data_IF_944228792927
#
_entry.id   IF_944228792927
#
_cell.length_a   1.000
_cell.length_b   1.000
_cell.length_c   1.000
_cell.angle_alpha   90.00
_cell.angle_beta   90.00
_cell.angle_gamma   90.00
#
_symmetry.space_group_name_H-M   'P 1'
#
loop_
_entity.id
_entity.type
_entity.pdbx_description
1 polymer ?
#
# COMPACT_ATOMS: atom_id res chain seq x y z
N UNK A 1 -8.46 14.41 -34.51
CA UNK A 1 -9.17 13.17 -34.85
C UNK A 1 -9.34 12.28 -33.43
N UNK A 2 -10.57 11.83 -32.82
CA UNK A 2 -10.66 11.06 -31.90
C UNK A 2 -9.61 9.69 -31.93
N UNK A 3 -9.36 8.95 -30.80
CA UNK A 3 -8.85 7.83 -30.18
C UNK A 3 -9.39 6.87 -30.74
N UNK A 4 -10.53 6.96 -31.11
CA UNK A 4 -11.95 6.47 -31.20
C UNK A 4 -12.89 6.42 -32.51
N UNK A 5 -12.57 5.76 -33.31
CA UNK A 5 -13.06 6.08 -34.61
C UNK A 5 -14.16 5.63 -35.01
N UNK A 6 -14.70 4.84 -34.03
CA UNK A 6 -16.17 4.21 -33.82
C UNK A 6 -17.42 5.30 -33.21
N UNK A 7 -16.45 6.18 -32.23
CA UNK A 7 -17.67 6.91 -31.06
C UNK A 7 -17.72 7.89 -32.45
N UNK A 8 -18.81 8.20 -32.65
CA UNK A 8 -19.75 9.05 -33.20
C UNK A 8 -19.51 10.69 -32.77
N UNK A 9 -19.15 11.79 -33.37
CA UNK A 9 -18.59 12.99 -33.10
C UNK A 9 -20.05 13.67 -32.27
N UNK A 10 -21.03 13.44 -32.66
CA UNK A 10 -22.29 13.94 -32.16
C UNK A 10 -23.00 13.23 -30.54
N UNK A 11 -21.99 11.98 -30.18
CA UNK A 11 -21.89 11.54 -29.19
C UNK A 11 -22.52 11.72 -28.44
N UNK A 12 -21.93 12.87 -28.06
CA UNK A 12 -22.00 14.13 -26.49
C UNK A 12 -20.83 13.97 -25.64
N UNK A 13 -19.77 13.77 -25.81
CA UNK A 13 -18.36 13.16 -25.81
C UNK A 13 -17.47 14.82 -26.39
N UNK A 14 -16.62 15.51 -25.35
CA UNK A 14 -15.72 16.54 -25.69
C UNK A 14 -14.48 15.65 -25.79
N UNK A 15 -13.44 15.43 -26.41
CA UNK A 15 -12.14 14.82 -26.66
C UNK A 15 -11.52 15.98 -26.66
N UNK A 16 -10.22 15.90 -25.99
CA UNK A 16 -9.31 16.42 -26.00
C UNK A 16 -7.95 16.77 -26.90
N UNK A 17 -7.22 17.47 -26.89
CA UNK A 17 -6.18 17.63 -28.28
C UNK A 17 -5.62 16.17 -28.65
N UNK A 18 -5.23 15.56 -27.79
CA UNK A 18 -4.76 14.03 -28.05
C UNK A 18 -6.23 12.73 -28.61
N UNK A 19 -7.61 13.44 -28.93
CA UNK A 19 -8.30 12.25 -29.03
C UNK A 19 -8.62 11.24 -27.65
N UNK A 20 -8.22 11.34 -26.59
CA UNK A 20 -9.15 11.03 -25.79
C UNK A 20 -10.18 12.02 -24.91
N UNK A 21 -11.23 11.40 -24.37
CA UNK A 21 -12.26 11.60 -23.40
C UNK A 21 -12.18 12.55 -22.26
N UNK A 22 -12.54 13.43 -21.86
CA UNK A 22 -12.48 14.61 -21.39
C UNK A 22 -13.11 13.88 -20.06
N UNK A 23 -12.34 13.54 -19.16
CA UNK A 23 -13.16 12.48 -18.35
C UNK A 23 -13.08 13.82 -16.48
N UNK A 24 -14.04 13.20 -15.43
CA UNK A 24 -13.03 13.37 -14.21
C UNK A 24 -12.24 12.67 -13.72
N UNK A 25 -11.40 12.89 -13.30
CA UNK A 25 -10.41 12.10 -12.86
C UNK A 25 -10.44 10.83 -11.83
N UNK A 26 -11.62 10.78 -11.14
CA UNK A 26 -11.95 10.01 -9.85
C UNK A 26 -12.94 9.49 -9.95
N UNK A 27 -14.22 9.85 -11.31
CA UNK A 27 -15.48 9.04 -11.33
C UNK A 27 -15.32 8.48 -12.81
N UNK A 28 -14.05 8.68 -13.59
CA UNK A 28 -14.46 8.38 -14.87
C UNK A 28 -14.95 8.73 -15.81
N UNK A 29 -16.06 9.39 -15.42
CA UNK A 29 -17.42 9.65 -16.33
C UNK A 29 -17.06 10.65 -17.30
N UNK A 30 -17.21 10.44 -18.09
CA UNK A 30 -17.19 11.57 -19.60
C UNK A 30 -18.31 12.53 -19.38
N UNK A 31 -17.82 13.75 -20.34
CA UNK A 31 -19.03 14.72 -20.52
C UNK A 31 -20.52 14.85 -20.81
N UNK A 32 -20.44 13.33 -21.50
CA UNK A 32 -21.81 12.77 -21.17
C UNK A 32 -21.90 11.99 -20.31
N UNK A 33 -22.83 12.12 -19.10
CA UNK A 33 -22.66 11.92 -17.86
C UNK A 33 -23.41 10.42 -17.77
N UNK A 34 -23.78 9.51 -18.70
CA UNK A 34 -24.27 8.48 -19.15
C UNK A 34 -23.29 7.26 -19.81
N UNK A 35 -21.83 8.13 -20.17
CA UNK A 35 -20.97 7.51 -20.24
C UNK A 35 -19.65 7.13 -19.55
N UNK A 36 -18.91 6.23 -19.51
CA UNK A 36 -17.96 6.23 -18.51
C UNK A 36 -16.73 5.66 -19.60
N UNK A 37 -15.66 5.42 -18.74
CA UNK A 37 -14.23 5.32 -19.55
C UNK A 37 -13.41 4.56 -18.50
N UNK A 38 -12.66 3.81 -19.02
CA UNK A 38 -11.30 2.39 -17.99
C UNK A 38 -10.25 2.09 -19.09
N UNK A 39 -9.43 1.97 -18.02
CA UNK A 39 -8.07 1.37 -18.89
C UNK A 39 -7.31 2.60 -19.76
N UNK A 40 -7.13 1.61 -20.79
CA UNK A 40 -6.05 3.01 -22.15
C UNK A 40 -7.48 3.81 -22.74
N UNK A 41 -8.47 3.40 -22.95
CA UNK A 41 -10.02 4.77 -23.19
C UNK A 41 -9.85 5.68 -22.04
N UNK A 42 -9.72 5.43 -21.53
CA UNK A 42 -9.81 6.85 -19.79
C UNK A 42 -8.33 8.12 -20.42
N UNK A 43 -7.29 7.62 -19.79
CA UNK A 43 -6.37 8.62 -19.56
C UNK A 43 -4.68 8.46 -20.76
N UNK A 44 -4.97 7.16 -21.48
CA UNK A 44 -4.21 6.89 -22.57
C UNK A 44 -3.67 5.75 -21.83
N UNK A 45 -2.24 5.40 -22.71
CA UNK A 45 -1.84 3.96 -22.17
C UNK A 45 -1.11 3.96 -20.78
N UNK A 46 -1.67 2.96 -20.62
CA UNK A 46 -1.30 2.53 -19.15
C UNK A 46 -0.83 1.44 -18.81
N UNK A 47 -0.20 0.98 -17.36
CA UNK A 47 -0.46 -0.54 -17.44
C UNK A 47 -1.47 -1.56 -17.06
N UNK A 48 -1.44 -2.85 -16.98
CA UNK A 48 -2.49 -3.66 -17.10
C UNK A 48 -3.26 -3.48 -15.64
N UNK A 49 -2.62 -3.00 -14.75
CA UNK A 49 -2.93 -2.73 -13.19
C UNK A 49 -3.66 -1.99 -12.98
N UNK A 50 -3.47 -0.62 -13.71
CA UNK A 50 -4.29 0.46 -13.59
C UNK A 50 -5.65 0.19 -14.29
N UNK A 51 -5.12 -0.64 -16.00
CA UNK A 51 -6.21 -0.71 -16.39
C UNK A 51 -7.50 -1.58 -15.64
N UNK A 52 -7.33 -2.61 -14.71
CA UNK A 52 -7.98 -3.31 -13.87
C UNK A 52 -8.28 -2.69 -12.98
N UNK A 53 -8.15 -1.40 -12.31
CA UNK A 53 -8.53 -0.85 -11.05
C UNK A 53 -9.44 0.81 -11.90
N UNK A 54 -9.23 1.29 -12.99
CA UNK A 54 -10.31 2.17 -13.51
C UNK A 54 -11.40 1.02 -13.41
N UNK A 55 -11.75 0.30 -14.46
CA UNK A 55 -12.11 -1.02 -14.48
C UNK A 55 -13.36 -1.07 -13.13
N UNK A 56 -12.97 -1.53 -11.81
CA UNK A 56 -13.31 -1.29 -10.88
C UNK A 56 -14.08 0.06 -10.44
N UNK A 57 -13.12 1.27 -10.42
CA UNK A 57 -13.61 2.74 -10.39
C UNK A 57 -14.46 3.43 -11.09
N UNK A 58 -14.77 2.74 -12.44
CA UNK A 58 -15.37 3.33 -13.35
C UNK A 58 -17.02 2.18 -12.60
N UNK A 59 -16.74 1.22 -12.27
CA UNK A 59 -18.47 0.29 -11.90
C UNK A 59 -18.95 0.99 -10.48
N UNK A 60 -18.11 1.24 -9.99
CA UNK A 60 -18.32 1.83 -8.90
C UNK A 60 -19.44 3.00 -8.98
N UNK A 61 -19.04 4.33 -9.74
CA UNK A 61 -19.21 5.13 -10.63
C UNK A 61 -21.05 4.76 -11.16
N UNK A 62 -21.02 3.81 -12.00
CA UNK A 62 -22.12 3.26 -12.87
C UNK A 62 -23.17 2.94 -11.74
N UNK A 63 -22.66 2.14 -10.86
CA UNK A 63 -23.64 1.70 -9.91
C UNK A 63 -24.53 3.02 -8.99
N UNK A 64 -23.50 3.88 -8.63
CA UNK A 64 -24.59 5.19 -7.89
C UNK A 64 -24.95 6.09 -9.07
N UNK A 65 -24.45 6.02 -9.93
CA UNK A 65 -25.35 6.39 -11.13
C UNK A 65 -26.65 6.00 -11.22
N UNK A 66 -26.75 4.37 -11.63
CA UNK A 66 -27.93 3.77 -11.66
C UNK A 66 -28.87 3.56 -10.87
N UNK A 67 -28.49 3.79 -9.39
CA UNK A 67 -29.31 3.89 -8.15
C UNK A 67 -29.70 5.29 -7.95
N UNK A 68 -28.95 6.28 -8.36
CA UNK A 68 -29.74 7.88 -8.29
C UNK A 68 -28.86 8.51 -6.77
N UNK A 69 -27.89 7.84 -6.79
CA UNK A 69 -27.04 8.30 -5.77
C UNK A 69 -25.88 9.42 -6.16
N UNK A 70 -24.99 9.96 -5.64
CA UNK A 70 -24.10 10.99 -5.94
C UNK A 70 -22.88 9.94 -6.66
N UNK A 71 -22.35 10.29 -7.75
CA UNK A 71 -21.00 9.30 -8.59
C UNK A 71 -19.93 9.85 -7.84
N UNK A 72 -19.56 11.26 -7.24
CA UNK A 72 -18.60 11.77 -6.73
C UNK A 72 -18.20 11.32 -5.53
N UNK A 73 -19.68 10.44 -4.57
CA UNK A 73 -19.87 10.13 -3.21
C UNK A 73 -18.79 9.27 -3.00
N UNK A 74 -17.74 8.85 -3.07
CA UNK A 74 -17.32 7.12 -3.20
C UNK A 74 -16.28 6.69 -2.09
N UNK A 75 -17.14 5.88 -1.59
CA UNK A 75 -16.57 4.83 -0.30
C UNK A 75 -15.16 4.90 -0.50
N UNK A 76 -14.40 5.48 0.66
CA UNK A 76 -13.11 4.77 1.11
C UNK A 76 -12.73 3.85 1.12
N UNK A 77 -11.86 2.94 0.55
CA UNK A 77 -11.37 1.67 1.10
C UNK A 77 -11.53 1.59 2.71
N UNK A 78 -11.75 0.14 2.89
CA UNK A 78 -12.08 -0.03 4.30
C UNK A 78 -10.78 -0.68 4.84
N UNK A 79 -10.40 -0.01 5.70
CA UNK A 79 -8.84 -0.55 6.12
C UNK A 79 -9.08 -0.78 8.03
N UNK A 80 -8.77 -2.38 8.26
CA UNK A 80 -8.71 -2.94 9.35
C UNK A 80 -7.65 -3.23 10.03
N UNK A 81 -7.27 -2.76 11.66
CA UNK A 81 -5.72 -3.05 11.70
C UNK A 81 -5.93 -3.83 12.76
N UNK A 82 -5.51 -5.34 13.09
CA UNK A 82 -5.84 -6.08 14.06
C UNK A 82 -4.25 -6.29 14.73
N UNK A 83 -4.04 -6.31 16.03
CA UNK A 83 -2.78 -6.92 16.23
C UNK A 83 -2.25 -8.27 16.33
N UNK A 84 -1.04 -8.18 15.60
CA UNK A 84 -0.74 -9.44 15.23
C UNK A 84 0.49 -9.82 16.26
N UNK A 85 0.64 -10.61 16.79
CA UNK A 85 1.69 -11.27 17.89
C UNK A 85 2.57 -11.96 16.40
N UNK A 86 4.18 -11.54 16.76
CA UNK A 86 5.24 -11.85 15.85
C UNK A 86 6.07 -12.65 16.66
N UNK A 87 5.92 -13.71 15.78
CA UNK A 87 7.07 -14.94 16.65
C UNK A 87 8.15 -14.60 16.70
N UNK A 88 9.02 -14.48 17.38
CA UNK A 88 10.18 -14.65 17.51
C UNK A 88 11.36 -15.35 16.31
N UNK A 89 10.79 -16.70 15.84
CA UNK A 89 11.07 -16.97 14.97
C UNK A 89 10.81 -16.80 13.19
N UNK A 90 9.59 -15.84 13.45
CA UNK A 90 8.84 -15.45 11.62
C UNK A 90 10.02 -14.21 11.64
N UNK A 91 10.46 -13.70 12.82
CA UNK A 91 11.78 -12.65 12.14
C UNK A 91 13.29 -13.19 12.54
N UNK A 92 13.56 -14.41 12.24
CA UNK A 92 14.74 -15.02 12.51
C UNK A 92 15.55 -14.65 10.99
N UNK A 93 16.26 -13.62 10.85
CA UNK A 93 17.01 -13.23 9.75
C UNK A 93 17.36 -14.26 8.66
N UNK A 94 16.67 -14.65 7.91
CA UNK A 94 17.28 -14.71 6.13
C UNK A 94 16.83 -13.48 5.48
N UNK A 95 16.33 -12.34 6.30
CA UNK A 95 15.87 -10.94 5.63
C UNK A 95 16.74 -9.81 5.46
N UNK A 96 18.10 -10.56 5.65
CA UNK A 96 19.29 -9.08 5.15
C UNK A 96 19.17 -8.80 3.81
N UNK A 97 19.13 -7.24 3.23
CA UNK A 97 19.13 -7.15 1.97
C UNK A 97 20.44 -7.74 0.88
N UNK A 98 20.27 -9.14 1.12
CA UNK A 98 21.17 -9.57 0.40
C UNK A 98 21.23 -9.46 -1.24
N UNK A 99 22.62 -9.26 -1.16
CA UNK A 99 22.48 -9.13 -3.08
C UNK A 99 22.11 -10.53 -3.52
N UNK A 100 21.48 -11.21 -3.21
CA UNK A 100 21.69 -12.64 -3.72
C UNK A 100 20.41 -12.05 -4.99
N UNK A 101 20.56 -13.15 -6.45
CA UNK A 101 20.41 -12.65 -7.57
C UNK A 101 18.90 -13.24 -7.52
N UNK A 102 17.84 -12.24 -7.96
CA UNK A 102 16.52 -12.76 -8.20
C UNK A 102 16.68 -13.81 -9.08
N UNK A 103 15.88 -15.12 -8.64
CA UNK A 103 15.62 -15.84 -9.05
C UNK A 103 14.94 -15.76 -10.57
N UNK A 104 15.30 -16.38 -11.62
CA UNK A 104 14.29 -15.86 -13.03
C UNK A 104 13.13 -17.07 -12.44
N UNK A 105 11.88 -16.56 -13.00
CA UNK A 105 10.68 -17.22 -12.82
C UNK A 105 10.50 -18.57 -14.04
N UNK A 106 11.13 -19.92 -14.02
CA UNK A 106 11.57 -20.76 -14.50
C UNK A 106 9.82 -20.75 -16.16
N UNK A 107 10.76 -20.60 -16.75
CA UNK A 107 9.60 -20.04 -18.15
C UNK A 107 9.67 -21.80 -19.50
N UNK A 108 8.44 -22.14 -19.46
CA UNK A 108 8.49 -23.35 -20.42
C UNK A 108 9.29 -22.57 -21.92
N UNK A 109 9.86 -23.89 -22.50
CA UNK A 109 10.43 -23.29 -23.76
C UNK A 109 9.66 -22.77 -24.91
N UNK A 110 10.31 -21.69 -25.58
CA UNK A 110 9.78 -21.06 -26.36
C UNK A 110 9.20 -21.27 -27.45
N UNK A 111 9.29 -22.62 -27.80
CA UNK A 111 9.33 -23.29 -29.20
C UNK A 111 7.81 -24.60 -28.90
N UNK A 112 7.91 -24.67 -27.68
CA UNK A 112 6.51 -25.30 -26.95
C UNK A 112 5.20 -24.69 -26.74
N UNK A 113 5.79 -23.40 -26.29
CA UNK A 113 4.49 -22.22 -25.50
C UNK A 113 4.15 -21.62 -26.88
N UNK A 114 4.73 -21.13 -28.32
CA UNK A 114 4.46 -20.90 -29.55
C UNK A 114 3.81 -21.88 -29.86
N UNK A 115 3.09 -23.08 -29.61
CA UNK A 115 2.80 -24.02 -30.47
C UNK A 115 0.79 -24.24 -29.50
N UNK A 116 1.33 -23.72 -28.42
CA UNK A 116 -0.25 -23.59 -27.75
C UNK A 116 -0.59 -22.29 -26.80
N UNK A 117 -1.71 -21.93 -27.37
CA UNK A 117 -1.83 -20.14 -27.19
C UNK A 117 -2.40 -20.73 -25.54
N UNK A 118 -2.85 -21.46 -25.19
CA UNK A 118 -3.06 -22.19 -23.63
C UNK A 118 -2.23 -22.93 -23.02
N UNK A 119 -1.06 -22.71 -23.43
CA UNK A 119 0.48 -23.60 -22.08
C UNK A 119 0.91 -22.25 -20.91
N UNK A 120 0.45 -22.74 -20.46
CA UNK A 120 1.21 -21.86 -19.29
C UNK A 120 2.46 -21.98 -19.61
N UNK A 121 3.17 -20.33 -19.44
CA UNK A 121 4.55 -20.19 -20.09
C UNK A 121 5.35 -20.16 -18.71
N UNK A 122 4.68 -18.92 -17.46
CA UNK A 122 5.02 -19.01 -16.10
C UNK A 122 5.24 -20.31 -15.66
N UNK A 123 6.29 -21.22 -15.02
CA UNK A 123 6.07 -22.28 -14.42
C UNK A 123 5.83 -22.37 -13.21
N UNK A 124 6.30 -21.15 -12.60
CA UNK A 124 6.47 -20.90 -11.11
C UNK A 124 7.93 -21.72 -10.60
N UNK A 125 8.08 -21.50 -9.54
CA UNK A 125 9.33 -21.99 -8.65
C UNK A 125 8.60 -23.13 -7.93
N UNK A 126 10.08 -24.31 -7.89
CA UNK A 126 9.58 -25.54 -7.32
C UNK A 126 8.96 -25.14 -5.83
N UNK A 127 8.94 -26.29 -4.66
CA UNK A 127 8.05 -26.12 -3.56
C UNK A 127 9.28 -25.40 -2.59
N UNK A 128 10.98 -26.15 -3.00
CA UNK A 128 11.75 -25.51 -2.28
C UNK A 128 12.30 -24.12 -2.56
N UNK A 129 12.53 -23.49 -3.49
CA UNK A 129 12.46 -22.43 -4.17
C UNK A 129 12.00 -21.57 -3.47
N UNK A 130 10.73 -22.05 -4.11
CA UNK A 130 9.52 -21.13 -3.55
C UNK A 130 9.26 -20.75 -1.82
N UNK A 131 9.29 -21.70 -1.74
CA UNK A 131 9.26 -21.94 0.40
C UNK A 131 10.50 -20.61 1.05
N UNK A 132 12.02 -20.60 0.01
CA UNK A 132 13.45 -19.97 0.40
C UNK A 132 12.93 -18.81 -0.07
N UNK A 133 12.16 -17.89 -1.10
CA UNK A 133 11.86 -16.64 -1.58
C UNK A 133 10.83 -16.31 -0.75
N UNK A 134 9.95 -17.38 -0.34
CA UNK A 134 8.39 -16.79 0.63
C UNK A 134 9.38 -15.81 1.65
N UNK A 135 10.60 -16.70 2.26
CA UNK A 135 11.12 -16.21 3.47
C UNK A 135 11.88 -14.98 3.72
N UNK A 136 11.80 -14.30 2.43
CA UNK A 136 12.70 -12.90 1.85
C UNK A 136 11.47 -11.77 2.47
N UNK A 137 9.82 -12.34 2.70
CA UNK A 137 9.37 -11.31 3.05
C UNK A 137 9.44 -10.42 3.88
N UNK A 138 9.58 -9.09 3.68
CA UNK A 138 9.74 -7.82 4.64
C UNK A 138 8.97 -7.62 5.52
N UNK A 139 7.68 -8.72 5.76
CA UNK A 139 6.32 -8.22 6.36
C UNK A 139 5.59 -6.56 6.14
N UNK A 140 5.70 -6.26 4.73
CA UNK A 140 5.18 -4.23 4.92
C UNK A 140 3.56 -4.44 5.14
N UNK A 141 3.04 -5.41 5.68
CA UNK A 141 1.26 -5.40 6.17
C UNK A 141 1.85 -5.09 7.62
N UNK A 142 2.53 -5.55 8.43
CA UNK A 142 2.72 -5.53 9.48
C UNK A 142 3.52 -3.86 10.21
N UNK A 143 2.51 -3.25 11.26
CA UNK A 143 3.27 -1.95 11.19
C UNK A 143 3.23 -1.78 12.71
N UNK A 144 4.33 -1.10 13.20
CA UNK A 144 4.54 -0.80 14.35
C UNK A 144 3.57 0.15 14.92
N UNK A 145 2.87 -0.42 15.92
CA UNK A 145 1.97 0.99 16.42
C UNK A 145 2.36 1.20 17.96
N UNK A 146 2.59 2.74 18.22
CA UNK A 146 2.78 2.90 19.60
C UNK A 146 1.89 3.83 20.23
N UNK A 147 1.00 3.24 21.33
CA UNK A 147 0.42 3.88 22.39
C UNK A 147 1.02 4.81 23.61
N UNK A 148 1.37 6.20 23.29
CA UNK A 148 1.94 6.88 24.58
C UNK A 148 1.00 6.57 25.97
N UNK A 149 -0.15 6.79 26.01
CA UNK A 149 -0.45 6.86 27.49
C UNK A 149 -0.26 5.43 28.10
N UNK A 150 0.02 3.93 27.64
CA UNK A 150 0.35 3.14 27.64
C UNK A 150 2.05 2.68 28.19
N UNK A 151 2.49 4.32 27.79
CA UNK A 151 4.17 4.40 28.06
C UNK A 151 4.51 4.88 29.52
N UNK A 152 5.36 4.08 29.99
CA UNK A 152 5.88 4.31 30.78
C UNK A 152 7.15 4.99 31.40
N UNK A 153 7.54 5.07 30.01
CA UNK A 153 9.18 5.62 29.61
C UNK A 153 10.09 4.90 30.49
N UNK A 154 10.36 3.78 30.18
CA UNK A 154 11.53 2.96 30.58
C UNK A 154 12.98 2.64 30.12
N UNK A 155 12.44 2.80 28.56
CA UNK A 155 13.60 3.19 27.70
C UNK A 155 13.93 1.68 27.35
N UNK A 156 13.24 0.65 27.31
CA UNK A 156 13.40 -0.79 26.71
C UNK A 156 13.20 -1.13 25.55
N UNK A 157 12.51 -0.26 24.86
CA UNK A 157 12.45 -0.41 23.36
C UNK A 157 13.71 0.40 22.81
N UNK A 158 14.10 1.22 23.45
CA UNK A 158 15.66 2.24 22.80
C UNK A 158 16.70 1.12 23.14
N UNK A 159 16.67 0.38 24.20
CA UNK A 159 17.93 -0.52 24.29
C UNK A 159 17.76 -1.51 22.82
N UNK A 160 16.41 -2.02 23.05
CA UNK A 160 16.65 -3.13 22.04
C UNK A 160 16.99 -3.29 20.78
N UNK A 161 16.32 -1.62 20.13
CA UNK A 161 16.36 -1.28 18.95
C UNK A 161 17.81 -1.95 18.11
N UNK A 162 18.02 -2.62 17.30
CA UNK A 162 19.27 -2.83 16.26
C UNK A 162 19.62 -1.84 15.52
N UNK A 163 18.94 -0.90 15.18
CA UNK A 163 19.34 0.35 14.59
C UNK A 163 19.00 1.97 14.79
N UNK A 164 19.14 1.81 16.66
CA UNK A 164 18.83 3.12 17.51
C UNK A 164 17.51 4.10 16.36
N UNK A 165 16.48 3.25 16.09
CA UNK A 165 15.80 4.44 15.30
C UNK A 165 14.92 5.22 16.07
N UNK A 166 14.67 4.69 17.65
CA UNK A 166 13.60 5.18 18.32
C UNK A 166 14.24 6.08 19.68
N UNK A 167 13.99 7.11 19.67
CA UNK A 167 14.61 8.13 20.65
C UNK A 167 13.32 9.15 21.23
N UNK A 168 12.82 9.22 22.97
CA UNK A 168 12.29 9.90 24.00
C UNK A 168 13.18 11.00 23.56
N UNK A 169 12.37 12.32 23.60
CA UNK A 169 13.87 13.33 23.77
C UNK A 169 12.32 14.82 23.81
N UNK A 170 12.59 16.03 24.22
CA UNK A 170 11.68 16.83 24.30
C UNK A 170 11.76 17.20 23.04
N UNK A 171 10.14 17.84 22.58
CA UNK A 171 9.80 18.43 21.76
C UNK A 171 10.18 19.78 21.28
N UNK A 172 10.25 19.42 19.75
CA UNK A 172 11.04 21.02 18.90
C UNK A 172 10.59 21.06 17.76
N UNK A 173 11.20 21.90 17.06
CA UNK A 173 11.27 22.19 15.31
C UNK A 173 11.60 20.91 14.65
N UNK A 174 10.76 19.95 13.61
CA UNK A 174 11.37 18.74 13.41
C UNK A 174 13.11 18.64 12.72
N UNK A 175 13.35 19.65 12.20
CA UNK A 175 14.45 19.81 11.34
C UNK A 175 15.98 19.76 12.81
N UNK A 176 15.33 20.56 13.76
CA UNK A 176 16.49 20.35 14.66
C UNK A 176 16.30 18.94 15.68
N UNK A 177 14.90 18.71 16.00
CA UNK A 177 14.46 17.53 16.43
C UNK A 177 15.31 16.40 15.45
N UNK A 178 15.35 15.93 14.13
CA UNK A 178 16.36 15.28 13.43
C UNK A 178 17.91 14.97 13.82
N UNK A 179 17.97 16.00 14.15
CA UNK A 179 19.79 15.90 14.79
C UNK A 179 20.01 15.54 16.10
N UNK A 180 19.00 15.27 16.75
CA UNK A 180 19.43 15.11 18.31
C UNK A 180 18.88 13.72 18.71
N UNK A 181 18.29 13.02 17.50
CA UNK A 181 17.90 11.59 17.80
C UNK A 181 19.19 10.74 17.85
N UNK A 182 18.90 9.42 18.28
CA UNK A 182 19.71 8.79 18.73
C UNK A 182 20.19 8.39 17.20
N UNK A 183 19.74 7.63 16.43
CA UNK A 183 20.11 7.61 14.62
C UNK A 183 19.79 9.01 14.38
N UNK A 184 20.75 9.95 13.80
CA UNK A 184 19.82 11.31 13.04
C UNK A 184 19.83 10.80 12.06
N UNK A 185 17.58 11.62 11.66
CA UNK A 185 17.35 11.47 10.45
C UNK A 185 17.39 12.18 9.54
N UNK A 186 18.02 11.08 7.84
CA UNK A 186 18.92 12.50 7.19
C UNK A 186 18.14 12.46 6.24
N UNK A 187 16.99 12.00 5.94
CA UNK A 187 16.27 12.26 5.34
C UNK A 187 14.99 12.49 5.13
N UNK A 188 14.60 13.99 5.22
CA UNK A 188 13.74 14.85 4.77
C UNK A 188 12.25 14.95 4.48
N UNK A 189 12.34 13.74 3.39
CA UNK A 189 11.27 13.24 2.84
C UNK A 189 10.39 12.16 3.42
N UNK A 190 11.11 11.88 4.26
CA UNK A 190 10.89 10.61 5.34
C UNK A 190 9.93 11.07 6.25
N UNK A 191 8.60 11.20 6.63
CA UNK A 191 8.19 11.56 8.22
C UNK A 191 8.28 11.05 9.39
N UNK A 192 8.59 11.79 10.25
CA UNK A 192 8.72 10.90 11.60
C UNK A 192 7.66 10.58 12.36
N UNK A 193 7.98 9.55 12.79
CA UNK A 193 6.90 8.77 13.81
C UNK A 193 7.05 9.49 15.39
N UNK A 194 6.19 9.92 15.40
CA UNK A 194 6.01 10.34 16.58
C UNK A 194 4.78 10.59 17.64
N UNK A 195 5.48 9.69 18.78
CA UNK A 195 4.20 9.28 19.34
C UNK A 195 4.21 10.54 20.62
N UNK A 196 2.96 10.75 20.90
CA UNK A 196 2.23 12.10 22.12
C UNK A 196 2.34 11.43 23.22
N UNK A 197 1.52 12.25 24.08
CA UNK A 197 0.84 11.61 25.33
C UNK A 197 2.10 11.29 26.50
N UNK A 198 3.07 11.32 26.46
CA UNK A 198 4.01 10.73 27.48
C UNK A 198 3.61 12.24 28.44
N UNK A 199 3.60 11.20 29.70
CA UNK A 199 3.80 11.32 31.41
C UNK A 199 4.62 12.25 31.55
N UNK A 200 5.88 12.99 31.18
CA UNK A 200 6.81 13.69 31.31
C UNK A 200 6.56 14.84 30.54
N UNK A 201 6.00 14.75 29.16
CA UNK A 201 5.59 16.01 28.12
C UNK A 201 6.69 15.76 27.18
N UNK A 202 7.92 15.07 27.66
CA UNK A 202 8.67 14.48 25.87
C UNK A 202 7.69 13.86 24.67
N UNK A 203 8.53 13.63 23.83
CA UNK A 203 7.86 12.93 22.68
C UNK A 203 8.86 11.51 22.74
N UNK A 204 8.05 10.64 22.00
CA UNK A 204 8.97 8.88 21.61
C UNK A 204 8.74 9.67 20.07
N UNK A 205 10.13 9.82 19.14
CA UNK A 205 10.48 9.59 17.67
C UNK A 205 11.03 8.33 17.58
N UNK A 206 10.43 7.97 16.20
CA UNK A 206 10.91 7.10 15.61
C UNK A 206 11.17 7.66 14.27
N UNK A 207 12.48 6.75 14.02
CA UNK A 207 12.72 7.01 12.31
C UNK A 207 12.26 6.10 11.33
N UNK A 208 11.70 6.07 10.49
CA UNK A 208 11.06 5.11 9.83
C UNK A 208 12.30 4.39 8.70
N UNK A 209 12.95 5.15 8.21
CA UNK A 209 13.88 5.22 7.11
C UNK A 209 14.75 4.35 7.54
N UNK A 210 15.02 4.07 9.00
CA UNK A 210 16.18 2.98 9.49
C UNK A 210 15.30 2.16 10.18
N UNK A 211 14.02 1.62 10.13
CA UNK A 211 13.44 0.86 10.80
C UNK A 211 12.88 -0.14 10.45
N UNK A 212 13.53 -1.90 10.86
CA UNK A 212 13.41 -2.57 10.01
C UNK A 212 12.03 -3.52 10.31
N UNK A 213 10.95 -2.64 10.99
CA UNK A 213 9.74 -3.23 11.61
C UNK A 213 10.04 -4.59 12.43
N UNK A 214 11.32 -4.79 12.84
CA UNK A 214 11.69 -6.07 13.46
C UNK A 214 10.67 -6.58 14.74
N UNK A 215 9.91 -5.83 15.12
CA UNK A 215 8.82 -6.19 16.05
C UNK A 215 9.40 -6.56 18.00
N UNK A 216 10.70 -6.45 18.13
CA UNK A 216 11.70 -6.35 19.43
C UNK A 216 11.05 -4.90 20.07
N UNK A 217 10.53 -4.25 19.75
CA UNK A 217 10.37 -3.03 20.63
C UNK A 217 8.86 -3.31 21.31
N UNK A 218 8.26 -4.18 20.69
CA UNK A 218 6.63 -4.32 21.00
C UNK A 218 6.67 -5.73 21.87
N UNK A 219 7.60 -6.64 21.60
CA UNK A 219 8.00 -7.60 22.32
C UNK A 219 8.68 -7.20 24.00
N UNK A 220 9.84 -6.17 23.66
CA UNK A 220 10.27 -5.88 24.65
C UNK A 220 9.16 -5.04 25.83
N UNK A 221 7.82 -4.43 25.20
CA UNK A 221 7.80 -3.48 25.92
C UNK A 221 6.34 -4.10 27.33
N UNK A 222 6.91 -3.84 28.50
CA UNK A 222 6.41 -4.30 29.58
C UNK A 222 4.61 -4.23 29.31
N UNK A 223 4.63 -2.99 28.77
CA UNK A 223 2.91 -2.13 29.22
C UNK A 223 2.29 -2.73 27.74
N UNK A 224 2.99 -3.26 27.04
CA UNK A 224 2.09 -3.45 25.11
C UNK A 224 1.77 -2.21 24.90
N UNK A 225 2.66 -0.85 24.90
CA UNK A 225 2.77 0.69 24.96
C UNK A 225 3.12 0.34 22.98
N UNK A 226 3.90 -0.83 22.94
CA UNK A 226 4.66 -0.80 21.30
C UNK A 226 3.72 -1.96 20.85
N UNK A 227 2.93 -2.35 19.82
CA UNK A 227 2.04 -3.46 19.38
C UNK A 227 2.45 -3.67 17.96
N UNK A 228 2.45 -4.88 17.61
CA UNK A 228 2.52 -5.06 16.25
C UNK A 228 1.01 -5.50 15.11
N UNK A 229 1.10 -4.41 14.65
CA UNK A 229 -0.50 -4.97 13.87
C UNK A 229 -0.87 -4.84 12.21
N UNK A 230 -0.91 -6.15 11.98
CA UNK A 230 -1.32 -6.11 10.49
C UNK A 230 -2.04 -5.46 10.28
N UNK A 231 -2.37 -5.09 8.70
CA UNK A 231 -3.00 -4.35 8.25
C UNK A 231 -4.07 -5.07 7.15
N UNK A 232 -5.03 -4.79 6.78
CA UNK A 232 -5.91 -5.26 5.89
C UNK A 232 -6.59 -4.21 5.32
N UNK A 233 -6.19 -4.14 3.88
CA UNK A 233 -7.11 -3.11 2.89
C UNK A 233 -8.52 -3.82 2.28
N UNK A 234 -9.37 -3.28 2.34
CA UNK A 234 -10.29 -3.74 1.61
C UNK A 234 -11.40 -3.50 0.89
N UNK A 235 -10.60 -3.31 -0.35
CA UNK A 235 -11.36 -1.96 -1.53
C UNK A 235 -12.74 -1.98 -2.18
N UNK A 236 -12.85 -1.34 -1.61
CA UNK A 236 -14.18 -0.37 -2.24
C UNK A 236 -14.66 -1.35 -3.35
N UNK A 237 -15.84 -1.98 -3.61
CA UNK A 237 -16.27 -2.79 -5.35
C UNK A 237 -17.78 -1.79 -5.02
N UNK A 238 -18.02 -2.09 -6.25
CA UNK A 238 -19.85 -1.72 -6.96
C UNK A 238 -20.28 -3.48 -6.10
N UNK A 239 -21.28 -2.55 -5.25
CA UNK A 239 -21.78 -3.87 -4.67
C UNK A 239 -21.83 -4.90 -5.10
N UNK A 240 -22.10 -6.35 -4.24
CA UNK A 240 -22.67 -7.07 -5.33
C UNK A 240 -24.48 -7.80 -5.26
N UNK A 241 -24.69 -6.78 -4.39
CA UNK A 241 -26.29 -7.25 -3.43
C UNK A 241 -26.87 -6.39 -4.55
N UNK A 242 -28.19 -6.96 -4.89
CA UNK A 242 -29.31 -6.29 -5.13
C UNK A 242 -29.93 -5.82 -3.98
N UNK A 243 -29.73 -4.80 -3.72
CA UNK A 243 -30.31 -3.69 -2.20
C UNK A 243 -31.91 -4.35 -2.16
N UNK A 244 -31.98 -5.08 -1.19
CA UNK A 244 -33.43 -5.62 -1.53
C UNK A 244 -34.43 -3.83 -1.92
N UNK A 245 -35.30 -3.78 -2.70
CA UNK A 245 -35.98 -2.74 -2.75
C UNK A 245 -37.08 -3.01 -1.50
#
# INVERSE_FOLDING_TARGET
>A
ENAFPWIEADAGIEFDKWGLPKLNESTLQSTQPKVFFGGDAAFGPKNIIWAAAHGHDAAISIHKMLIGENVEDRPAPGMNIVSQKMGIHEWSYDNAPTIDHRFKVPHRPKAEALKDIMAEVELGFDPKLAFEEARRCLNCDIQTVFEGKLCIECDACVDICPMDCITFTDNGEEKELRTRLMAPAMNPTQDLYIGNDLKTGRVMVKDEDVCLHCGLCAERCPTGAWDMRKYYVEMTQAEHACRKQ
#
